data_IF_451375590501
#
_entry.id   IF_451375590501
#
_cell.length_a   1.000
_cell.length_b   1.000
_cell.length_c   1.000
_cell.angle_alpha   90.00
_cell.angle_beta   90.00
_cell.angle_gamma   90.00
#
_symmetry.space_group_name_H-M   'P 1'
#
loop_
_entity.id
_entity.type
_entity.pdbx_description
1 polymer ?
#
# COMPACT_ATOMS: atom_id res chain seq x y z
N UNK A 1 -43.77 -5.26 -28.59
CA UNK A 1 -42.71 -4.34 -27.68
C UNK A 1 -42.20 -5.04 -26.40
N UNK A 2 -40.96 -5.81 -26.32
CA UNK A 2 -40.33 -6.14 -25.90
C UNK A 2 -39.20 -5.04 -25.30
N UNK A 3 -39.53 -5.28 -24.02
CA UNK A 3 -38.18 -4.58 -23.13
C UNK A 3 -36.94 -4.98 -22.91
N UNK A 4 -35.83 -4.32 -22.91
CA UNK A 4 -34.59 -4.19 -23.61
C UNK A 4 -34.64 -4.60 -21.47
N UNK A 5 -33.27 -5.26 -21.23
CA UNK A 5 -32.66 -5.98 -19.89
C UNK A 5 -32.13 -4.89 -19.36
N UNK A 6 -32.65 -3.62 -18.31
CA UNK A 6 -31.59 -3.13 -17.52
C UNK A 6 -30.47 -3.45 -17.50
N UNK A 7 -29.44 -2.89 -17.50
CA UNK A 7 -28.12 -3.67 -17.47
C UNK A 7 -28.19 -3.30 -15.57
N UNK A 8 -28.20 -4.46 -14.61
CA UNK A 8 -27.09 -4.30 -13.58
C UNK A 8 -25.52 -3.86 -13.65
N UNK A 9 -25.46 -2.58 -13.70
CA UNK A 9 -23.94 -1.82 -12.83
C UNK A 9 -23.21 -3.29 -12.01
N UNK A 10 -22.57 -3.96 -11.91
CA UNK A 10 -21.52 -4.34 -11.08
C UNK A 10 -21.39 -3.56 -10.66
N UNK A 11 -21.60 -3.15 -9.06
CA UNK A 11 -21.01 -2.70 -8.38
C UNK A 11 -19.25 -2.83 -8.46
N UNK A 12 -18.31 -2.08 -8.88
CA UNK A 12 -16.72 -2.05 -8.41
C UNK A 12 -16.85 -2.74 -7.37
N UNK A 13 -16.01 -3.64 -7.09
CA UNK A 13 -16.03 -4.52 -5.55
C UNK A 13 -14.36 -4.35 -5.27
N UNK A 14 -13.15 -3.01 -6.34
CA UNK A 14 -12.44 -2.90 -6.42
C UNK A 14 -12.15 -2.40 -4.59
N UNK A 15 -11.10 -2.96 -3.93
CA UNK A 15 -10.62 -2.93 -2.42
C UNK A 15 -9.89 -2.04 -2.59
N UNK A 16 -9.75 -0.74 -1.47
CA UNK A 16 -8.29 -0.24 -0.69
C UNK A 16 -7.22 -0.95 0.58
N UNK A 17 -6.36 -1.74 -0.09
CA UNK A 17 -5.61 -2.48 0.57
C UNK A 17 -4.58 -1.11 1.29
N UNK A 18 -4.18 -1.34 2.34
CA UNK A 18 -2.96 -0.81 3.04
C UNK A 18 -2.08 -2.16 3.47
N UNK A 19 -1.00 -2.33 2.98
CA UNK A 19 -0.16 -3.11 3.38
C UNK A 19 1.18 -2.64 3.90
N UNK A 20 1.49 -2.78 5.37
CA UNK A 20 2.59 -2.50 6.07
C UNK A 20 2.99 -3.23 7.12
N UNK A 21 4.52 -3.11 7.08
CA UNK A 21 5.23 -3.89 8.52
C UNK A 21 5.20 -2.57 9.45
N UNK A 22 5.02 -3.44 10.97
CA UNK A 22 5.27 -2.86 11.72
C UNK A 22 5.93 -3.42 13.18
N UNK A 23 6.76 -2.69 14.26
CA UNK A 23 7.10 -3.08 15.15
C UNK A 23 6.38 -4.28 16.22
N UNK A 24 6.92 -4.81 17.09
CA UNK A 24 5.70 -5.30 18.06
C UNK A 24 5.27 -4.36 19.27
N UNK A 25 5.83 -4.01 19.52
CA UNK A 25 5.16 -2.27 20.05
C UNK A 25 4.84 -0.95 19.20
N UNK A 26 4.43 -1.46 18.03
CA UNK A 26 3.09 -0.57 17.07
C UNK A 26 3.75 0.32 16.87
N UNK A 27 5.22 0.64 16.30
CA UNK A 27 5.32 1.32 15.39
C UNK A 27 5.63 1.26 14.23
N UNK A 28 5.49 2.39 12.98
CA UNK A 28 5.71 1.81 11.68
C UNK A 28 7.28 2.50 11.28
N UNK A 29 7.81 3.28 12.21
CA UNK A 29 9.01 3.40 11.78
C UNK A 29 10.06 3.57 13.00
N UNK A 30 11.39 3.52 12.91
CA UNK A 30 12.27 4.20 14.20
C UNK A 30 12.37 5.80 14.30
N UNK A 31 13.25 5.71 15.09
CA UNK A 31 13.25 7.22 15.50
C UNK A 31 13.73 8.28 14.39
N UNK A 32 13.47 9.12 14.47
CA UNK A 32 13.79 9.71 12.78
C UNK A 32 13.26 9.74 11.71
N UNK A 33 12.21 9.09 11.69
CA UNK A 33 11.50 8.02 10.05
C UNK A 33 12.57 7.11 9.98
N UNK A 34 13.42 6.46 10.88
CA UNK A 34 14.46 5.48 10.04
C UNK A 34 13.63 4.03 9.50
N UNK A 35 13.00 3.98 8.43
CA UNK A 35 12.02 2.96 7.59
C UNK A 35 13.34 1.45 7.95
N UNK A 36 14.50 1.74 7.83
CA UNK A 36 15.51 0.68 8.11
C UNK A 36 15.82 -0.28 9.45
N UNK A 37 14.95 0.45 10.37
CA UNK A 37 15.18 0.20 11.83
C UNK A 37 13.52 -1.10 11.70
N UNK A 38 13.22 -1.42 10.71
CA UNK A 38 12.12 -2.49 10.76
C UNK A 38 12.69 -3.94 10.60
N UNK A 39 12.33 -4.81 11.10
CA UNK A 39 12.15 -6.13 11.17
C UNK A 39 12.13 -6.73 9.85
N UNK A 40 12.80 -6.21 8.60
CA UNK A 40 11.89 -6.93 7.57
C UNK A 40 13.10 -8.24 7.32
N UNK A 41 12.13 -9.04 6.66
CA UNK A 41 13.09 -10.03 6.31
C UNK A 41 12.28 -10.88 4.92
N UNK A 42 12.87 -12.16 4.44
CA UNK A 42 12.19 -13.08 3.20
C UNK A 42 10.54 -12.79 3.16
N UNK A 43 9.98 -13.08 3.74
CA UNK A 43 8.42 -13.28 4.55
C UNK A 43 7.42 -11.80 3.86
N UNK A 44 8.06 -10.56 4.37
CA UNK A 44 8.07 -9.16 3.91
C UNK A 44 7.99 -9.32 2.30
N UNK A 45 9.30 -9.25 1.63
CA UNK A 45 9.44 -9.04 0.01
C UNK A 45 8.33 -10.75 -0.73
N UNK A 46 7.83 -11.29 -0.24
CA UNK A 46 7.02 -13.01 -0.53
C UNK A 46 5.56 -11.97 -0.43
N UNK A 47 4.92 -11.49 0.76
CA UNK A 47 3.80 -11.03 0.60
C UNK A 47 3.65 -9.54 -0.34
N UNK A 48 4.40 -8.69 -0.18
CA UNK A 48 4.60 -7.97 -0.94
C UNK A 48 4.77 -7.77 -2.30
N UNK A 49 5.28 -9.05 -3.21
CA UNK A 49 5.27 -9.34 -4.65
C UNK A 49 3.55 -10.13 -4.23
N UNK A 50 3.09 -10.54 -3.44
CA UNK A 50 1.65 -11.13 -3.85
C UNK A 50 0.76 -10.28 -4.06
N UNK A 51 0.83 -9.46 -2.98
CA UNK A 51 -0.37 -8.10 -3.13
C UNK A 51 0.09 -6.90 -4.18
N UNK A 52 1.21 -6.95 -5.26
CA UNK A 52 1.42 -6.32 -5.98
C UNK A 52 0.33 -6.97 -7.42
N UNK A 53 0.55 -8.23 -7.16
CA UNK A 53 0.28 -9.16 -8.20
C UNK A 53 -1.50 -8.73 -8.24
N UNK A 54 -1.72 -8.51 -7.25
CA UNK A 54 -3.06 -8.54 -6.62
C UNK A 54 -3.94 -7.06 -7.02
N UNK A 55 -3.12 -6.26 -7.22
CA UNK A 55 -3.02 -4.82 -7.26
C UNK A 55 -3.20 -4.41 -9.27
N UNK A 56 -3.78 -3.01 -9.56
CA UNK A 56 -3.45 -2.42 -10.59
C UNK A 56 -3.16 -1.20 -10.31
N UNK A 57 -3.38 -0.23 -8.81
CA UNK A 57 -2.75 1.13 -8.71
C UNK A 57 -2.52 1.03 -7.21
N UNK A 58 -0.93 1.07 -6.80
CA UNK A 58 -0.42 1.85 -6.36
C UNK A 58 -0.66 3.52 -5.54
N UNK A 59 -1.53 3.53 -4.19
CA UNK A 59 -1.52 4.79 -4.22
C UNK A 59 0.06 5.12 -3.20
N UNK A 60 0.16 6.17 -3.39
CA UNK A 60 1.40 6.40 -2.68
C UNK A 60 1.54 8.42 -2.17
N UNK A 61 2.13 8.29 -1.07
CA UNK A 61 2.68 9.73 -0.19
C UNK A 61 3.74 10.33 -1.38
N UNK A 62 4.33 11.52 -1.45
CA UNK A 62 5.43 11.85 -1.85
C UNK A 62 6.83 11.29 -1.40
N UNK A 63 6.92 10.94 -0.13
CA UNK A 63 8.24 10.37 0.63
C UNK A 63 8.37 9.13 0.37
N UNK A 64 7.34 8.00 0.47
CA UNK A 64 7.69 6.76 -0.19
C UNK A 64 7.86 6.60 -1.60
N UNK A 65 7.26 7.42 -2.46
CA UNK A 65 6.96 7.46 -4.30
C UNK A 65 8.26 7.63 -4.65
N UNK A 66 9.01 8.52 -3.86
CA UNK A 66 10.48 9.12 -4.27
C UNK A 66 11.89 8.38 -2.89
N UNK A 67 11.25 7.63 -2.47
CA UNK A 67 12.15 6.23 -1.83
C UNK A 67 12.27 5.31 -3.19
N UNK A 68 10.94 4.93 -3.65
CA UNK A 68 10.73 3.63 -4.16
C UNK A 68 11.43 3.94 -5.49
N UNK A 69 10.92 5.54 -6.08
CA UNK A 69 11.67 5.45 -7.76
C UNK A 69 13.01 5.81 -7.43
N UNK A 70 14.24 5.82 -5.92
CA UNK A 70 15.35 6.15 -6.08
C UNK A 70 16.01 4.76 -6.40
N UNK A 71 15.05 3.37 -5.15
CA UNK A 71 15.09 1.88 -5.25
C UNK A 71 14.79 1.01 -6.00
N UNK A 72 13.64 0.98 -6.50
CA UNK A 72 13.19 -0.16 -7.67
C UNK A 72 13.85 -0.35 -8.80
N UNK A 73 14.01 1.10 -9.40
CA UNK A 73 14.14 0.79 -10.85
C UNK A 73 15.95 -0.14 -11.18
N UNK A 74 16.30 0.74 -10.16
CA UNK A 74 17.97 -0.06 -10.75
C UNK A 74 17.94 -1.77 -10.08
N UNK A 75 17.09 -1.96 -9.57
CA UNK A 75 16.67 -3.73 -9.24
C UNK A 75 16.27 -4.66 -10.24
N UNK A 76 15.31 -4.41 -11.15
CA UNK A 76 14.94 -4.86 -12.24
C UNK A 76 16.16 -5.78 -13.13
N UNK A 77 17.12 -4.96 -13.72
CA UNK A 77 18.06 -5.68 -14.65
C UNK A 77 19.23 -6.05 -13.97
N UNK A 78 19.37 -5.64 -12.33
CA UNK A 78 20.72 -6.67 -11.76
C UNK A 78 20.33 -7.93 -11.45
N UNK A 79 21.41 -8.79 -12.08
CA UNK A 79 21.32 -10.13 -12.09
C UNK A 79 21.76 -10.88 -10.88
N UNK A 80 22.84 -9.81 -9.74
CA UNK A 80 22.80 -10.05 -8.41
C UNK A 80 21.65 -10.36 -7.35
N UNK A 81 20.68 -9.65 -7.64
CA UNK A 81 19.83 -9.56 -6.70
C UNK A 81 18.63 -10.80 -7.45
N UNK A 82 18.05 -11.28 -5.80
CA UNK A 82 17.49 -12.34 -5.87
C UNK A 82 16.28 -12.70 -7.13
N UNK A 83 15.94 -13.33 -8.13
CA UNK A 83 14.85 -13.25 -8.64
C UNK A 83 13.36 -12.90 -8.34
N UNK A 84 12.65 -12.78 -6.99
CA UNK A 84 11.51 -12.10 -6.43
C UNK A 84 12.00 -10.68 -6.18
N UNK A 85 12.95 -10.13 -5.50
CA UNK A 85 13.61 -8.42 -5.88
C UNK A 85 13.43 -7.82 -7.02
N UNK A 86 13.84 -8.91 -8.37
CA UNK A 86 13.75 -8.18 -9.60
C UNK A 86 12.38 -8.05 -9.90
N UNK A 87 11.60 -9.15 -9.50
CA UNK A 87 9.80 -9.17 -10.41
C UNK A 87 9.46 -8.19 -9.24
N UNK A 88 9.80 -7.84 -8.34
CA UNK A 88 9.12 -7.03 -7.47
C UNK A 88 9.46 -5.32 -7.98
N UNK A 89 10.45 -4.93 -8.62
CA UNK A 89 10.83 -4.12 -9.18
C UNK A 89 9.64 -3.93 -10.19
N UNK A 90 9.65 -4.75 -11.02
CA UNK A 90 9.13 -5.02 -12.48
C UNK A 90 7.67 -4.62 -12.33
N UNK A 91 7.20 -5.61 -11.16
CA UNK A 91 5.76 -4.87 -10.66
C UNK A 91 5.39 -3.84 -10.20
N UNK A 92 6.60 -2.90 -9.80
CA UNK A 92 6.04 -1.54 -9.18
C UNK A 92 6.48 -0.72 -10.11
N UNK A 93 7.33 -0.97 -11.45
CA UNK A 93 7.62 -0.25 -12.90
C UNK A 93 6.24 -0.33 -13.59
N UNK A 94 5.77 -1.57 -13.50
CA UNK A 94 4.59 -1.56 -14.14
C UNK A 94 3.07 -0.85 -13.94
N UNK A 95 2.86 -0.74 -12.64
CA UNK A 95 1.74 -0.48 -12.10
C UNK A 95 1.25 0.80 -12.34
N UNK A 96 0.02 1.19 -12.19
CA UNK A 96 -0.23 2.75 -12.27
C UNK A 96 -0.06 3.15 -10.73
N UNK A 97 0.57 4.06 -10.93
CA UNK A 97 1.19 5.02 -9.25
C UNK A 97 0.10 6.44 -9.22
N UNK A 98 -0.59 6.92 -8.24
CA UNK A 98 -1.30 7.92 -8.05
C UNK A 98 -0.35 8.44 -6.52
N UNK A 99 -0.04 9.69 -7.18
CA UNK A 99 1.08 9.79 -6.06
C UNK A 99 0.40 11.25 -5.27
N UNK A 100 0.09 10.91 -3.57
CA UNK A 100 -0.62 12.34 -3.23
C UNK A 100 0.39 13.44 -2.46
N UNK A 101 0.18 14.06 -3.28
CA UNK A 101 1.41 15.39 -3.16
C UNK A 101 1.03 16.79 -3.37
N UNK A 102 1.40 17.99 -2.76
CA UNK A 102 1.22 19.06 -2.61
C UNK A 102 2.51 19.77 -3.29
N UNK A 103 3.80 19.22 -3.10
CA UNK A 103 4.83 20.32 -3.46
C UNK A 103 5.43 19.18 -5.07
N UNK A 104 4.89 18.07 -5.33
CA UNK A 104 5.40 16.59 -6.12
C UNK A 104 4.82 17.59 -7.63
N UNK A 105 5.30 17.89 -9.20
CA UNK A 105 4.97 18.50 -10.05
C UNK A 105 5.21 17.04 -11.02
N UNK A 106 4.12 17.06 -12.06
CA UNK A 106 3.45 15.92 -12.93
C UNK A 106 5.26 15.66 -13.59
N UNK A 107 6.06 16.64 -14.50
CA UNK A 107 7.36 16.63 -14.71
C UNK A 107 8.14 15.93 -13.93
N UNK A 108 8.33 16.13 -12.86
CA UNK A 108 8.97 15.21 -11.61
C UNK A 108 8.36 13.66 -11.27
N UNK A 109 7.53 13.12 -11.76
CA UNK A 109 7.00 11.71 -12.15
C UNK A 109 7.29 10.65 -13.03
N UNK A 110 7.38 11.67 -14.32
CA UNK A 110 7.96 11.06 -15.18
C UNK A 110 9.34 10.41 -15.43
N UNK A 111 8.94 9.27 -16.18
CA UNK A 111 9.77 8.33 -16.38
C UNK A 111 10.55 6.91 -15.49
N UNK A 112 9.41 6.72 -14.85
CA UNK A 112 8.93 5.54 -13.95
C UNK A 112 7.58 4.84 -13.87
N UNK A 113 7.11 4.29 -15.39
CA UNK A 113 5.88 4.12 -15.64
C UNK A 113 4.93 5.06 -15.40
N UNK A 114 3.35 4.94 -15.36
CA UNK A 114 2.27 5.09 -15.56
C UNK A 114 2.35 5.72 -14.20
N UNK A 115 2.34 7.03 -13.81
CA UNK A 115 2.63 8.07 -12.42
C UNK A 115 1.54 9.04 -12.95
N UNK A 116 0.58 9.73 -11.67
CA UNK A 116 0.43 10.78 -12.10
C UNK A 116 0.12 11.34 -10.49
N UNK A 117 -0.09 12.88 -10.53
CA UNK A 117 0.17 13.22 -8.91
C UNK A 117 -1.18 14.12 -8.92
N UNK A 118 -1.61 13.79 -7.42
CA UNK A 118 -2.87 13.97 -6.80
C UNK A 118 -2.90 15.29 -5.68
N UNK A 119 -3.31 16.42 -5.65
CA UNK A 119 -3.58 17.13 -4.90
C UNK A 119 -3.95 16.68 -3.25
N UNK A 120 -3.13 16.92 -2.13
CA UNK A 120 -3.68 16.27 -0.62
C UNK A 120 -5.47 16.13 -0.77
N UNK A 121 -5.34 17.27 -1.04
CA UNK A 121 -7.37 18.00 -0.95
C UNK A 121 -8.09 17.01 -1.79
N UNK A 122 -7.88 17.06 -2.74
CA UNK A 122 -8.49 15.99 -3.84
C UNK A 122 -8.42 14.49 -3.85
N UNK A 123 -7.44 13.92 -2.72
CA UNK A 123 -7.45 12.64 -2.71
C UNK A 123 -8.54 11.36 -2.14
N UNK A 124 -9.19 11.88 -1.41
CA UNK A 124 -10.53 11.47 -1.02
C UNK A 124 -11.09 10.95 -2.21
N UNK A 125 -11.58 11.93 -2.74
CA UNK A 125 -12.50 11.75 -4.28
C UNK A 125 -12.02 11.13 -5.45
N UNK A 126 -10.71 11.04 -5.55
CA UNK A 126 -9.95 10.23 -6.43
C UNK A 126 -9.62 9.30 -5.92
N UNK A 127 -9.80 8.45 -4.67
CA UNK A 127 -9.91 7.00 -3.89
C UNK A 127 -11.21 6.59 -4.18
N UNK A 128 -12.30 7.54 -3.90
CA UNK A 128 -13.81 7.06 -3.90
C UNK A 128 -14.05 6.68 -5.37
N UNK A 129 -13.28 7.90 -6.33
CA UNK A 129 -13.38 7.31 -8.27
C UNK A 129 -12.95 6.41 -8.74
N UNK A 130 -11.59 5.79 -7.86
CA UNK A 130 -10.96 4.64 -7.88
C UNK A 130 -11.95 3.36 -7.76
N UNK A 131 -12.42 3.37 -6.39
CA UNK A 131 -13.52 2.15 -6.58
C UNK A 131 -14.43 1.89 -7.23
N UNK A 132 -15.02 2.86 -7.74
CA UNK A 132 -16.06 2.89 -8.88
C UNK A 132 -15.79 2.40 -10.00
N UNK A 133 -14.44 2.62 -10.60
CA UNK A 133 -13.90 1.38 -12.11
C UNK A 133 -13.67 0.13 -11.55
N UNK A 134 -13.93 -0.42 -12.86
CA UNK A 134 -13.49 -1.45 -12.81
C UNK A 134 -11.92 -1.74 -12.35
N UNK A 135 -11.00 -2.90 -12.05
CA UNK A 135 -9.83 -2.85 -11.90
C UNK A 135 -10.04 -4.11 -10.96
N UNK A 136 -8.68 -3.97 -10.40
CA UNK A 136 -8.04 -4.77 -9.10
C UNK A 136 -7.68 -4.12 -7.61
N UNK A 137 -7.36 -4.16 -7.04
CA UNK A 137 -7.18 -3.60 -5.91
C UNK A 137 -6.28 -2.54 -5.67
N UNK A 138 -6.73 -1.32 -5.14
CA UNK A 138 -5.91 -0.25 -4.95
C UNK A 138 -4.48 -0.35 -3.50
N UNK A 139 -3.75 -0.61 -3.87
CA UNK A 139 -2.54 -0.83 -2.95
C UNK A 139 -2.11 0.17 -1.97
N UNK A 140 -1.70 0.08 -0.90
CA UNK A 140 -0.87 1.08 -0.27
C UNK A 140 0.36 0.67 0.26
N UNK A 141 1.50 0.80 0.08
CA UNK A 141 2.60 0.18 1.21
C UNK A 141 3.15 1.89 1.64
N UNK A 142 3.73 1.83 3.14
CA UNK A 142 4.14 2.65 3.48
C UNK A 142 3.25 4.17 3.43
N UNK A 143 3.82 4.78 3.37
CA UNK A 143 2.77 6.69 3.12
C UNK A 143 1.76 6.81 4.51
N UNK A 144 2.39 6.74 5.49
CA UNK A 144 1.80 6.61 7.06
C UNK A 144 0.84 7.89 6.99
N UNK A 145 0.69 9.01 6.42
CA UNK A 145 0.11 9.93 6.94
C UNK A 145 -1.45 9.78 5.78
N UNK A 146 -0.55 9.59 4.24
CA UNK A 146 -2.15 8.92 3.38
C UNK A 146 -3.00 8.16 3.90
N UNK A 147 -2.42 6.83 4.33
CA UNK A 147 -3.11 5.97 4.66
C UNK A 147 -3.97 5.98 6.19
N UNK A 148 -3.32 6.42 7.07
CA UNK A 148 -4.13 7.02 7.78
C UNK A 148 -5.49 8.20 8.08
N UNK A 149 -5.19 9.30 7.35
CA UNK A 149 -6.56 10.24 6.61
C UNK A 149 -7.50 9.21 5.97
N UNK A 150 -6.50 8.38 5.07
CA UNK A 150 -8.47 7.69 4.24
C UNK A 150 -8.96 6.76 5.48
N UNK A 151 -8.04 5.98 6.43
CA UNK A 151 -8.27 5.17 7.25
C UNK A 151 -9.60 6.21 8.43
N UNK A 152 -9.25 7.51 8.51
CA UNK A 152 -10.08 8.21 9.22
C UNK A 152 -11.66 8.39 8.30
N UNK A 153 -11.39 8.66 7.17
CA UNK A 153 -12.72 8.76 6.24
C UNK A 153 -13.15 7.32 6.01
N UNK A 154 -13.11 6.66 6.01
CA UNK A 154 -13.80 5.55 5.58
C UNK A 154 -13.96 4.92 4.35
N UNK A 155 -12.47 5.10 3.97
CA UNK A 155 -11.67 4.94 2.86
C UNK A 155 -11.26 3.40 2.87
N UNK A 156 -10.28 3.14 3.75
CA UNK A 156 -9.87 2.12 3.79
C UNK A 156 -10.59 0.62 3.76
N UNK A 157 -10.58 -0.67 2.73
CA UNK A 157 -11.41 -1.75 3.09
C UNK A 157 -10.48 -2.58 4.10
N UNK A 158 -9.18 -2.60 3.86
CA UNK A 158 -8.65 -3.54 4.43
C UNK A 158 -7.10 -3.19 5.11
N UNK A 159 -6.71 -3.86 5.84
CA UNK A 159 -5.35 -3.59 6.76
C UNK A 159 -4.36 -4.53 6.79
N UNK A 160 -3.67 -4.99 6.11
CA UNK A 160 -2.75 -5.90 6.10
C UNK A 160 -1.29 -5.65 6.66
N UNK A 161 -1.45 -6.32 7.68
CA UNK A 161 0.00 -5.75 8.73
C UNK A 161 0.77 -6.60 8.99
N UNK A 162 1.91 -6.98 8.51
CA UNK A 162 3.16 -7.72 8.98
C UNK A 162 3.89 -7.16 10.51
N UNK A 163 3.28 -8.14 11.44
CA UNK A 163 3.93 -7.46 12.62
C UNK A 163 5.58 -8.31 12.91
N UNK A 164 6.53 -7.70 13.13
CA UNK A 164 7.91 -8.22 13.32
C UNK A 164 8.02 -8.31 15.15
N UNK A 165 8.91 -9.36 14.95
CA UNK A 165 9.44 -9.80 16.62
C UNK A 165 10.48 -8.48 16.82
N UNK A 166 10.87 -7.52 16.28
CA UNK A 166 11.52 -6.16 16.74
C UNK A 166 10.95 -4.98 17.88
N UNK A 167 11.23 -5.08 18.58
CA UNK A 167 10.62 -3.45 19.45
C UNK A 167 11.73 -2.63 19.46
N UNK A 168 11.23 -1.42 19.24
CA UNK A 168 11.88 -0.18 18.85
C UNK A 168 11.83 1.04 20.06
N UNK A 169 10.93 0.99 20.85
CA UNK A 169 10.76 1.60 21.62
C UNK A 169 10.56 3.19 21.63
N UNK A 170 10.57 3.44 20.73
CA UNK A 170 10.71 5.00 19.88
C UNK A 170 10.55 4.78 18.22
N UNK A 171 10.02 6.12 17.94
CA UNK A 171 9.86 5.96 16.12
C UNK A 171 8.44 6.70 16.21
N UNK A 172 7.83 6.32 14.97
CA UNK A 172 6.44 6.44 14.46
C UNK A 172 5.80 5.86 14.71
N UNK A 173 4.27 5.76 15.40
CA UNK A 173 3.35 4.94 16.36
C UNK A 173 2.79 4.54 14.85
N UNK A 174 2.25 3.51 14.15
CA UNK A 174 1.74 2.63 13.25
C UNK A 174 0.30 3.79 12.46
N UNK A 175 -0.68 3.69 14.18
CA UNK A 175 -1.58 4.45 14.28
C UNK A 175 -1.82 5.69 14.75
N UNK A 176 -1.82 6.73 14.27
CA UNK A 176 -2.23 8.21 14.78
C UNK A 176 -3.78 8.52 15.32
N UNK A 177 -4.59 7.69 15.00
CA UNK A 177 -5.67 7.46 16.19
C UNK A 177 -6.46 6.28 16.03
N UNK A 178 -7.55 6.45 16.43
CA UNK A 178 -8.42 4.67 16.46
C UNK A 178 -9.21 5.21 15.44
N UNK A 179 -8.95 3.96 14.85
CA UNK A 179 -10.29 3.90 13.19
C UNK A 179 -11.40 4.05 13.13
N UNK A 180 -12.03 4.70 12.57
CA UNK A 180 -13.45 4.90 12.23
C UNK A 180 -14.25 4.01 12.45
N UNK A 181 -14.10 2.51 11.72
CA UNK A 181 -14.82 1.68 11.48
C UNK A 181 -13.93 0.26 12.81
N UNK A 182 -14.58 -0.48 13.29
CA UNK A 182 -13.78 -1.64 13.41
C UNK A 182 -12.72 -2.28 12.76
N UNK A 183 -12.38 -3.33 13.42
CA UNK A 183 -11.50 -4.21 12.51
C UNK A 183 -11.95 -5.93 13.04
N UNK A 184 -12.09 -6.54 12.06
CA UNK A 184 -12.40 -7.72 12.22
C UNK A 184 -11.46 -8.53 11.27
N UNK A 185 -10.66 -9.47 12.00
CA UNK A 185 -9.44 -10.17 11.33
C UNK A 185 -10.37 -11.06 10.44
N UNK A 186 -9.68 -11.19 9.22
CA UNK A 186 -9.98 -12.06 8.08
C UNK A 186 -9.17 -13.50 8.22
N UNK A 187 -7.71 -12.96 8.19
CA UNK A 187 -6.48 -14.20 8.58
C UNK A 187 -5.39 -13.97 8.78
N UNK A 188 -5.27 -14.43 9.65
CA UNK A 188 -3.93 -14.82 10.00
C UNK A 188 -2.71 -15.86 9.26
N UNK A 189 -1.13 -15.20 9.19
CA UNK A 189 -0.34 -15.86 8.44
C UNK A 189 1.02 -15.76 8.41
N UNK A 190 1.67 -16.86 9.30
CA UNK A 190 3.08 -17.21 9.32
C UNK A 190 3.86 -17.67 8.31
N UNK A 191 4.89 -16.54 7.72
CA UNK A 191 5.79 -17.63 6.44
C UNK A 191 6.74 -18.46 6.94
N UNK A 192 7.04 -19.48 6.23
CA UNK A 192 8.33 -20.45 6.36
C UNK A 192 9.51 -19.53 6.77
N UNK A 193 10.38 -19.53 7.80
CA UNK A 193 11.75 -19.12 8.06
C UNK A 193 11.71 -17.38 8.54
N UNK A 194 10.25 -17.42 8.36
CA UNK A 194 10.28 -15.85 8.92
C UNK A 194 9.60 -15.64 10.18
N UNK A 195 10.19 -14.44 10.87
CA UNK A 195 10.00 -13.46 12.08
C UNK A 195 8.75 -12.83 11.96
N UNK A 196 7.68 -12.82 11.34
CA UNK A 196 6.73 -12.10 10.55
C UNK A 196 5.47 -12.92 11.02
N UNK A 197 4.44 -12.11 11.81
CA UNK A 197 3.09 -12.55 11.71
C UNK A 197 2.29 -11.58 10.63
N UNK A 198 2.02 -11.90 9.69
CA UNK A 198 0.41 -11.01 8.92
C UNK A 198 -0.41 -11.44 9.50
N UNK A 199 -1.18 -10.30 9.53
CA UNK A 199 -2.85 -10.29 10.30
C UNK A 199 -3.66 -9.27 9.31
N UNK A 200 -4.38 -9.91 8.47
CA UNK A 200 -5.48 -9.44 7.69
C UNK A 200 -6.72 -8.76 7.92
N UNK A 201 -7.28 -7.55 8.28
CA UNK A 201 -8.36 -6.93 8.72
C UNK A 201 -9.13 -6.61 7.67
N UNK A 202 -10.10 -6.54 7.36
CA UNK A 202 -11.86 -5.99 6.86
C UNK A 202 -12.25 -4.79 8.23
N UNK A 203 -11.97 -3.57 7.55
CA UNK A 203 -12.29 -2.58 7.96
C UNK A 203 -14.14 -2.47 8.06
N UNK A 204 -14.63 -2.58 8.90
CA UNK A 204 -16.38 -2.63 8.88
C UNK A 204 -16.45 -1.24 9.43
N UNK A 205 -17.32 -0.15 8.62
CA UNK A 205 -17.47 1.42 8.87
C UNK A 205 -19.50 1.03 9.31
#
# INVERSE_FOLDING_TARGET
MARAPSGSSRKSNRKVVVCNIMSLDGFFTGPGGNVMAMPFDDGFSEYNAERLRAADTLLLGRTTYEDFRGYWPGIADDTSQLPLEREISNLNGAIEKVVVSDSLSAKKVEGWGPTRVVKRADAQDEVAALKTRAGRDILIFGSHIVWNDLLAKGLVDELHLMIGAGVLGDGVKAFEARPAGALRVIETRKFDGSNLILTQYAVDY
#
